data_IF_538956317864
#
_entry.id   IF_538956317864
#
_cell.length_a   1.000
_cell.length_b   1.000
_cell.length_c   1.000
_cell.angle_alpha   90.00
_cell.angle_beta   90.00
_cell.angle_gamma   90.00
#
_symmetry.space_group_name_H-M   'P 1'
#
loop_
_entity.id
_entity.type
_entity.pdbx_description
1 polymer ?
#
# COMPACT_ATOMS: atom_id res chain seq x y z
N UNK A 1 -1.92 -16.62 -8.49
CA UNK A 1 -1.04 -15.88 -8.03
C UNK A 1 -1.80 -15.28 -6.56
N UNK A 2 -1.06 -15.05 -5.09
CA UNK A 2 -2.20 -14.53 -4.28
C UNK A 2 -2.51 -13.23 -4.82
N UNK A 3 -3.57 -12.21 -4.49
CA UNK A 3 -3.73 -11.15 -4.66
C UNK A 3 -5.24 -10.79 -3.84
N UNK A 4 -5.03 -9.20 -3.64
CA UNK A 4 -5.61 -8.68 -3.00
C UNK A 4 -7.03 -7.42 -3.62
N UNK A 5 -7.42 -7.15 -2.64
CA UNK A 5 -8.89 -6.46 -3.28
C UNK A 5 -8.44 -4.92 -4.60
N UNK A 6 -7.27 -4.65 -4.58
CA UNK A 6 -7.29 -3.51 -5.34
C UNK A 6 -8.21 -2.19 -5.74
N UNK A 7 -8.54 -1.67 -6.47
CA UNK A 7 -9.46 -1.06 -6.77
C UNK A 7 -10.94 -1.20 -7.35
N UNK A 8 -11.25 -2.71 -7.01
CA UNK A 8 -12.45 -3.17 -6.38
C UNK A 8 -12.95 -2.68 -5.53
N UNK A 9 -12.09 -2.67 -4.14
CA UNK A 9 -13.02 -2.87 -2.68
C UNK A 9 -11.72 -1.68 -1.53
N UNK A 10 -10.66 -1.33 -1.96
CA UNK A 10 -10.09 -1.31 -1.31
C UNK A 10 -9.77 0.59 -1.54
N UNK A 11 -10.13 1.29 0.07
CA UNK A 11 -9.93 2.45 -0.15
C UNK A 11 -8.44 3.00 -0.14
N UNK A 12 -7.38 2.20 0.46
CA UNK A 12 -6.17 2.25 0.70
C UNK A 12 -4.77 1.89 -0.78
N UNK A 13 -5.77 1.24 -1.59
CA UNK A 13 -5.09 0.58 -3.04
C UNK A 13 -4.18 1.88 -3.55
N UNK A 14 -3.08 1.80 -3.89
CA UNK A 14 -1.99 2.59 -4.30
C UNK A 14 -2.19 2.21 -5.88
N UNK A 15 -2.89 0.67 -6.13
CA UNK A 15 -3.09 -0.04 -7.49
C UNK A 15 -3.67 -0.90 -7.53
N UNK A 16 -4.34 -1.60 -8.52
CA UNK A 16 -5.00 -2.67 -8.87
C UNK A 16 -4.60 -4.09 -8.67
N UNK A 17 -5.49 -4.77 -8.25
CA UNK A 17 -5.20 -5.97 -8.29
C UNK A 17 -5.20 -7.08 -9.41
N UNK A 18 -6.57 -7.36 -9.75
CA UNK A 18 -7.55 -8.38 -10.80
C UNK A 18 -6.67 -7.92 -11.98
N UNK A 19 -6.37 -6.84 -12.39
CA UNK A 19 -6.26 -6.31 -13.77
C UNK A 19 -4.85 -6.69 -13.87
N UNK A 20 -3.50 -6.32 -12.78
CA UNK A 20 -2.41 -6.83 -13.20
C UNK A 20 -2.36 -8.17 -13.34
N UNK A 21 -3.25 -9.05 -12.10
CA UNK A 21 -2.80 -10.94 -12.16
C UNK A 21 -3.63 -11.10 -13.28
N UNK A 22 -4.64 -10.54 -14.15
CA UNK A 22 -4.58 -10.97 -14.83
C UNK A 22 -4.08 -10.84 -16.04
N UNK A 23 -3.01 -9.70 -16.39
CA UNK A 23 -2.05 -9.36 -17.39
C UNK A 23 -0.87 -10.35 -17.29
N UNK A 24 -0.46 -10.43 -15.88
CA UNK A 24 0.53 -11.36 -15.80
C UNK A 24 0.72 -12.80 -16.00
N UNK A 25 -1.20 -13.93 -15.31
CA UNK A 25 -1.02 -14.75 -16.12
C UNK A 25 -1.34 -15.02 -17.33
N UNK A 26 -1.90 -14.09 -18.40
CA UNK A 26 -2.11 -13.50 -19.72
C UNK A 26 -0.45 -14.43 -20.10
N UNK A 27 0.37 -13.37 -19.73
CA UNK A 27 1.90 -13.53 -20.42
C UNK A 27 2.44 -15.01 -19.64
N UNK A 28 2.16 -15.65 -18.47
CA UNK A 28 2.90 -16.58 -18.09
C UNK A 28 2.45 -17.83 -18.17
N UNK A 29 0.65 -17.94 -19.25
CA UNK A 29 0.01 -19.17 -19.00
C UNK A 29 0.29 -20.48 -19.70
N UNK A 30 1.62 -20.00 -20.48
CA UNK A 30 2.47 -21.15 -20.99
C UNK A 30 3.50 -21.71 -20.39
N UNK A 31 4.13 -21.07 -18.74
CA UNK A 31 5.08 -21.75 -17.82
C UNK A 31 3.56 -22.21 -16.57
N UNK A 32 1.92 -21.57 -16.16
CA UNK A 32 0.78 -22.37 -15.84
C UNK A 32 0.96 -23.84 -16.19
N UNK A 33 0.58 -23.46 -17.50
CA UNK A 33 0.49 -25.24 -18.24
C UNK A 33 1.20 -26.11 -18.55
N UNK A 34 2.51 -26.11 -18.11
CA UNK A 34 4.05 -26.50 -18.45
C UNK A 34 5.19 -26.76 -17.03
N UNK A 35 5.10 -27.96 -16.70
CA UNK A 35 6.51 -27.91 -15.38
C UNK A 35 7.48 -27.26 -16.53
N UNK A 36 8.08 -26.36 -16.40
CA UNK A 36 9.14 -26.22 -17.28
C UNK A 36 10.14 -24.94 -16.64
N UNK A 37 10.14 -24.83 -15.59
CA UNK A 37 10.82 -23.72 -14.42
C UNK A 37 11.48 -25.33 -13.27
N UNK A 38 12.77 -24.74 -13.10
CA UNK A 38 13.69 -25.41 -12.02
C UNK A 38 12.83 -25.54 -11.04
N UNK A 39 12.01 -24.79 -10.32
CA UNK A 39 11.43 -25.05 -8.71
C UNK A 39 10.06 -24.58 -8.91
N UNK A 40 9.16 -24.59 -7.96
CA UNK A 40 7.84 -23.98 -7.62
C UNK A 40 7.67 -22.28 -7.90
N UNK A 41 7.61 -21.44 -8.44
CA UNK A 41 7.24 -20.31 -8.43
C UNK A 41 6.10 -19.68 -8.49
N UNK A 42 6.29 -18.99 -7.03
CA UNK A 42 5.18 -17.97 -6.46
C UNK A 42 5.36 -16.85 -6.84
N UNK A 43 4.16 -16.50 -7.61
CA UNK A 43 4.28 -14.81 -7.50
C UNK A 43 2.73 -14.46 -7.13
N UNK A 44 3.41 -13.40 -5.90
CA UNK A 44 2.34 -12.63 -5.47
C UNK A 44 1.80 -11.17 -5.49
N UNK A 45 0.70 -10.44 -5.76
CA UNK A 45 0.63 -8.91 -5.63
C UNK A 45 -0.13 -9.00 -4.78
N UNK A 46 0.36 -7.04 -4.18
CA UNK A 46 -0.24 -6.65 -2.94
C UNK A 46 -1.00 -5.03 -3.52
N UNK A 47 -2.15 -4.96 -3.05
CA UNK A 47 -2.19 -3.30 -3.38
C UNK A 47 -1.48 -1.92 -2.66
N UNK A 48 -1.66 -2.47 -1.97
CA UNK A 48 -0.84 -1.65 -1.06
C UNK A 48 0.20 -2.01 0.22
N UNK A 49 1.21 -0.89 1.01
CA UNK A 49 2.37 -1.79 2.14
C UNK A 49 1.86 -2.44 3.26
N UNK A 50 0.19 -2.65 2.88
CA UNK A 50 -0.74 -3.45 4.21
C UNK A 50 -0.40 -4.87 3.70
N UNK A 51 0.02 -5.43 2.89
CA UNK A 51 0.16 -6.74 2.27
C UNK A 51 -0.40 -7.79 1.81
N UNK A 52 -1.54 -7.25 2.77
CA UNK A 52 -2.75 -8.66 2.85
C UNK A 52 -2.84 -9.98 2.23
N UNK A 53 -1.78 -10.68 2.94
CA UNK A 53 -1.35 -11.93 2.09
C UNK A 53 0.24 -11.92 1.99
N UNK A 54 0.89 -13.15 1.03
CA UNK A 54 2.22 -13.53 1.20
C UNK A 54 3.04 -12.63 1.04
N UNK A 55 2.57 -11.27 -0.07
CA UNK A 55 3.60 -10.75 -0.81
C UNK A 55 5.01 -10.26 -0.48
N UNK A 56 5.39 -10.50 0.93
CA UNK A 56 6.85 -10.49 2.05
C UNK A 56 7.25 -11.82 1.86
N UNK A 57 6.79 -12.30 0.83
CA UNK A 57 7.91 -14.25 1.41
C UNK A 57 7.11 -14.85 0.14
N UNK A 58 7.33 -14.15 -1.23
CA UNK A 58 7.06 -14.77 -2.39
C UNK A 58 8.28 -14.71 -3.40
N UNK A 59 8.64 -15.62 -4.17
CA UNK A 59 9.41 -15.74 -4.84
C UNK A 59 9.75 -14.13 -5.44
N UNK A 60 8.65 -13.62 -6.36
CA UNK A 60 8.43 -12.32 -6.84
C UNK A 60 7.25 -11.72 -6.86
N UNK A 61 7.34 -10.64 -5.85
CA UNK A 61 6.37 -9.47 -5.59
C UNK A 61 5.83 -8.52 -6.54
N UNK A 62 4.81 -8.08 -6.45
CA UNK A 62 4.14 -6.60 -7.02
C UNK A 62 3.41 -6.26 -6.00
N UNK A 63 4.11 -5.38 -5.71
CA UNK A 63 3.87 -4.19 -4.55
C UNK A 63 3.34 -2.42 -5.11
N UNK A 64 1.98 -2.09 -4.95
CA UNK A 64 1.65 -0.89 -5.08
C UNK A 64 2.03 -0.18 -3.81
N UNK A 65 2.64 1.05 -4.28
CA UNK A 65 3.18 2.35 -3.73
C UNK A 65 3.34 3.81 -3.70
N UNK A 66 2.66 4.26 -2.73
CA UNK A 66 2.49 5.78 -2.90
C UNK A 66 3.74 6.08 -3.34
N UNK A 67 4.19 7.53 -3.76
CA UNK A 67 5.26 8.54 -4.17
C UNK A 67 4.77 9.81 -3.62
N UNK A 68 4.06 10.03 -3.00
CA UNK A 68 4.02 11.29 -2.39
C UNK A 68 3.15 11.29 -0.87
N UNK A 69 3.62 12.39 -0.07
CA UNK A 69 3.06 12.96 1.19
C UNK A 69 1.60 12.91 0.86
N UNK A 70 1.04 12.32 2.05
CA UNK A 70 -0.54 12.89 2.55
C UNK A 70 -0.51 14.42 2.50
N UNK A 71 -1.87 14.76 1.85
CA UNK A 71 -2.67 15.98 2.09
C UNK A 71 -3.53 16.44 2.93
N UNK A 72 -3.57 16.84 3.66
CA UNK A 72 -3.87 16.89 5.48
C UNK A 72 -4.96 17.86 5.05
N UNK A 73 -6.56 17.62 5.15
CA UNK A 73 -7.69 18.01 5.48
C UNK A 73 -7.66 18.92 6.75
N UNK A 74 -6.98 19.99 7.06
CA UNK A 74 -6.97 20.16 8.54
C UNK A 74 -7.96 20.65 9.22
N UNK A 75 -9.86 20.84 8.32
CA UNK A 75 -11.18 20.88 9.15
C UNK A 75 -11.41 19.50 9.46
N UNK A 76 -11.55 18.52 8.62
CA UNK A 76 -12.05 17.34 8.92
C UNK A 76 -10.97 15.90 9.78
N UNK A 77 -9.86 16.38 9.81
CA UNK A 77 -8.53 15.30 11.08
C UNK A 77 -9.37 15.44 11.99
N UNK A 78 -10.16 16.54 13.11
CA UNK A 78 -10.65 16.63 14.56
C UNK A 78 -12.20 16.25 14.75
N UNK A 79 -12.90 16.03 13.26
CA UNK A 79 -13.84 15.97 13.03
C UNK A 79 -13.95 13.85 13.17
N UNK A 80 -12.92 13.27 12.15
CA UNK A 80 -12.61 12.02 12.03
C UNK A 80 -11.65 11.33 12.50
N UNK A 81 -10.89 11.95 12.76
CA UNK A 81 -9.05 10.87 13.41
C UNK A 81 -9.36 11.01 14.53
N UNK A 82 -8.66 10.31 15.59
CA UNK A 82 -8.13 10.65 16.51
C UNK A 82 -7.18 11.10 16.86
N UNK A 83 -6.47 12.28 17.42
CA UNK A 83 -5.25 12.87 16.46
C UNK A 83 -4.09 12.09 17.16
N UNK A 84 -4.09 11.34 18.62
CA UNK A 84 -2.70 10.61 19.19
C UNK A 84 -2.71 9.24 18.50
N UNK A 85 -3.48 9.01 17.79
CA UNK A 85 -3.54 7.95 17.56
C UNK A 85 -3.18 7.82 15.53
N UNK A 86 -3.14 9.28 15.53
CA UNK A 86 -2.67 9.15 13.60
C UNK A 86 -1.78 9.76 13.72
N UNK A 87 -0.84 10.28 14.85
CA UNK A 87 0.35 11.04 15.10
C UNK A 87 1.16 9.20 15.32
N UNK A 88 0.45 9.02 16.12
CA UNK A 88 1.30 7.33 16.67
C UNK A 88 1.24 6.48 15.49
N UNK A 89 0.48 6.40 14.19
CA UNK A 89 0.56 5.72 12.98
C UNK A 89 1.71 6.01 11.98
N UNK A 90 2.44 6.75 12.12
CA UNK A 90 3.77 7.18 11.54
C UNK A 90 5.39 6.40 11.89
N UNK A 91 5.16 5.68 11.25
CA UNK A 91 6.77 4.45 11.58
C UNK A 91 8.12 5.58 11.43
N UNK A 92 7.99 6.89 10.85
CA UNK A 92 9.24 7.66 10.81
C UNK A 92 8.87 8.74 11.70
N UNK A 93 7.67 9.02 12.44
CA UNK A 93 7.39 10.19 13.23
C UNK A 93 7.65 11.40 12.06
N UNK A 94 7.41 11.28 11.12
CA UNK A 94 7.20 12.80 10.39
C UNK A 94 5.68 13.39 10.34
N UNK A 95 4.92 12.62 11.07
CA UNK A 95 3.46 13.89 11.88
C UNK A 95 3.28 14.31 13.13
N UNK A 96 3.48 15.33 13.92
CA UNK A 96 3.31 16.00 14.46
C UNK A 96 2.33 17.05 14.78
N UNK A 97 2.13 16.75 16.05
CA UNK A 97 1.09 18.03 16.31
C UNK A 97 1.06 19.53 15.89
N UNK A 98 0.25 20.25 15.22
CA UNK A 98 0.36 21.12 13.93
C UNK A 98 0.77 22.51 15.07
N UNK A 99 1.29 23.35 14.00
CA UNK A 99 1.55 24.88 14.35
C UNK A 99 0.91 25.28 13.88
N UNK A 100 0.60 26.59 14.51
CA UNK A 100 -0.41 28.08 13.43
C UNK A 100 -1.23 28.03 13.41
N UNK A 101 -2.43 27.49 14.70
CA UNK A 101 -3.86 26.86 14.26
C UNK A 101 -3.85 25.44 13.59
N UNK A 102 -2.69 24.52 12.91
CA UNK A 102 -2.81 23.39 12.12
C UNK A 102 -3.55 22.62 13.34
N UNK A 103 -3.86 21.48 12.84
CA UNK A 103 -4.38 20.27 14.18
C UNK A 103 -2.98 19.58 13.77
N UNK A 104 -2.78 19.22 13.13
CA UNK A 104 -0.98 17.95 12.36
C UNK A 104 -0.56 18.47 11.22
N UNK A 105 0.67 18.75 11.52
CA UNK A 105 1.77 18.71 10.15
C UNK A 105 2.45 17.59 9.92
N UNK A 106 2.69 17.44 8.73
CA UNK A 106 3.83 16.74 8.14
C UNK A 106 4.73 16.77 7.35
N UNK A 107 6.19 16.57 7.95
CA UNK A 107 7.59 16.48 7.44
C UNK A 107 7.70 15.78 6.54
N UNK A 108 7.33 16.48 4.78
CA UNK A 108 7.82 15.57 3.36
C UNK A 108 9.25 14.70 3.18
N UNK A 109 10.09 15.45 3.93
CA UNK A 109 11.40 14.65 3.94
C UNK A 109 11.61 13.80 4.93
N UNK A 110 10.53 13.64 6.14
CA UNK A 110 10.72 12.32 6.80
C UNK A 110 9.62 11.17 6.12
N UNK A 111 8.38 11.33 5.52
CA UNK A 111 7.50 11.17 5.07
C UNK A 111 7.96 9.29 3.64
N UNK A 112 8.02 8.31 4.23
CA UNK A 112 8.10 7.52 3.45
C UNK A 112 6.85 6.73 2.31
N UNK A 113 5.55 7.46 2.63
CA UNK A 113 4.79 7.74 1.80
C UNK A 113 3.47 5.82 1.68
N UNK A 114 4.00 5.54 3.27
CA UNK A 114 3.35 3.61 3.61
C UNK A 114 2.11 3.87 3.88
N UNK A 115 1.25 5.09 3.47
CA UNK A 115 0.18 5.84 3.30
C UNK A 115 -1.01 4.93 4.84
N UNK A 116 -0.26 4.78 6.11
CA UNK A 116 -0.98 4.14 7.86
C UNK A 116 -1.56 4.97 8.00
N UNK A 117 -1.00 6.36 7.79
CA UNK A 117 -1.99 7.61 8.25
C UNK A 117 -3.17 8.13 7.75
N UNK A 118 -3.73 7.33 6.47
CA UNK A 118 -5.12 8.00 5.69
C UNK A 118 -6.11 7.26 6.58
#
# INVERSE_FOLDING_TARGET
>A
IVHTQGWVHCHSAATDASGIVKCVMDALCDRFTNENLPAKLRIALACCLNMCGAVHCSDIAILGVHTKPPKTNQELVPKVCEVPTLISSCPTGAIRPGSEGRVVDVVEEQCMFCGNCY
#
